data_IF_388966146140
#
_entry.id   IF_388966146140
#
_cell.length_a   1.000
_cell.length_b   1.000
_cell.length_c   1.000
_cell.angle_alpha   90.00
_cell.angle_beta   90.00
_cell.angle_gamma   90.00
#
_symmetry.space_group_name_H-M   'P 1'
#
loop_
_entity.id
_entity.type
_entity.pdbx_description
1 polymer ?
#
# COMPACT_ATOMS: atom_id res chain seq x y z
N UNK A 1 12.70 -12.35 5.39
CA UNK A 1 12.87 -10.05 5.33
C UNK A 1 12.42 -9.87 6.17
N UNK A 2 11.13 -9.98 6.97
CA UNK A 2 10.46 -9.31 8.34
C UNK A 2 11.24 -9.98 9.62
N UNK A 3 12.01 -10.72 9.70
CA UNK A 3 12.38 -11.28 11.24
C UNK A 3 14.11 -10.10 11.10
N UNK A 4 14.38 -10.24 10.07
CA UNK A 4 15.95 -9.51 9.78
C UNK A 4 15.39 -8.03 10.59
N UNK A 5 14.57 -7.39 9.83
CA UNK A 5 14.29 -6.24 10.14
C UNK A 5 13.58 -5.49 11.63
N UNK A 6 12.92 -6.63 12.23
CA UNK A 6 12.64 -6.80 13.14
C UNK A 6 13.79 -6.86 14.87
N UNK A 7 14.60 -7.69 14.07
CA UNK A 7 16.40 -8.16 15.10
C UNK A 7 16.52 -6.77 15.09
N UNK A 8 17.03 -5.96 13.76
CA UNK A 8 17.46 -4.41 13.92
C UNK A 8 16.58 -3.50 14.71
N UNK A 9 15.99 -3.85 15.26
CA UNK A 9 14.71 -2.82 15.83
C UNK A 9 13.62 -2.04 15.01
N UNK A 10 13.49 -2.57 14.02
CA UNK A 10 12.02 -2.16 13.31
C UNK A 10 10.89 -2.51 13.68
N UNK A 11 9.93 -1.28 13.59
CA UNK A 11 8.92 -2.23 14.32
C UNK A 11 7.45 -2.10 13.18
N UNK A 12 7.59 -1.51 12.32
CA UNK A 12 6.85 -1.21 11.13
C UNK A 12 7.34 -0.92 9.50
N UNK A 13 7.05 -1.17 8.65
CA UNK A 13 7.31 -1.17 7.77
C UNK A 13 6.35 -1.50 6.35
N UNK A 14 6.96 -1.13 4.93
CA UNK A 14 5.54 -1.21 3.82
C UNK A 14 7.01 -2.13 3.10
N UNK A 15 6.96 -3.42 2.70
CA UNK A 15 8.14 -3.92 1.93
C UNK A 15 7.81 -4.84 1.01
N UNK A 16 6.44 -5.03 1.19
CA UNK A 16 5.85 -6.51 0.81
C UNK A 16 4.96 -5.59 -0.87
N UNK A 17 5.02 -6.00 -1.91
CA UNK A 17 4.26 -5.80 -3.11
C UNK A 17 3.51 -6.92 -3.92
N UNK A 18 2.28 -6.83 -3.19
CA UNK A 18 1.34 -7.82 -3.59
C UNK A 18 0.86 -8.19 -4.90
N UNK A 19 1.36 -9.77 -5.13
CA UNK A 19 1.33 -9.86 -7.13
C UNK A 19 2.67 -10.02 -7.42
N UNK A 20 3.70 -9.23 -7.12
CA UNK A 20 4.73 -9.04 -7.51
C UNK A 20 5.93 -10.79 -7.73
N UNK A 21 5.94 -11.35 -8.82
CA UNK A 21 7.15 -12.30 -8.96
C UNK A 21 8.09 -12.15 -9.80
N UNK A 22 9.06 -11.84 -9.20
CA UNK A 22 10.62 -11.02 -9.49
C UNK A 22 11.67 -11.64 -8.70
N UNK A 23 11.82 -13.46 -9.54
CA UNK A 23 13.03 -13.89 -9.10
C UNK A 23 14.18 -13.75 -8.71
N UNK A 24 14.87 -12.80 -9.64
CA UNK A 24 16.19 -12.37 -10.13
C UNK A 24 16.23 -11.23 -8.94
N UNK A 25 15.27 -10.73 -7.67
CA UNK A 25 15.59 -10.00 -6.93
C UNK A 25 15.27 -10.51 -5.54
N UNK A 26 14.93 -11.87 -5.65
CA UNK A 26 13.76 -12.59 -4.71
C UNK A 26 12.60 -12.19 -4.01
N UNK A 27 12.40 -11.03 -4.71
CA UNK A 27 11.15 -10.64 -4.50
C UNK A 27 9.40 -10.88 -5.35
N UNK A 28 9.23 -12.30 -4.50
CA UNK A 28 8.01 -13.06 -4.32
C UNK A 28 7.30 -12.79 -3.84
N UNK A 29 5.85 -12.25 -4.17
CA UNK A 29 4.53 -11.48 -3.13
C UNK A 29 3.75 -11.82 -3.82
N UNK A 30 3.42 -12.90 -4.64
CA UNK A 30 2.38 -13.79 -5.05
C UNK A 30 1.63 -14.45 -3.81
N UNK A 31 0.21 -13.96 -3.98
CA UNK A 31 -0.35 -14.48 -2.61
C UNK A 31 -0.07 -13.78 -0.90
N UNK A 32 0.50 -12.66 -0.85
CA UNK A 32 0.88 -11.88 0.10
C UNK A 32 -0.35 -11.66 0.64
N UNK A 33 -0.78 -11.01 1.75
CA UNK A 33 -1.82 -10.48 2.60
C UNK A 33 -1.42 -8.55 2.33
N UNK A 34 -2.80 -8.40 1.38
CA UNK A 34 -2.50 -6.97 0.78
C UNK A 34 -3.02 -6.11 1.67
N UNK A 35 -3.61 -6.38 3.28
CA UNK A 35 -4.28 -5.20 4.14
C UNK A 35 -2.91 -5.01 5.34
N UNK A 36 -3.07 -4.03 5.90
CA UNK A 36 -1.60 -4.11 7.29
C UNK A 36 -2.10 -5.08 7.69
N UNK A 37 -0.82 -5.85 8.20
CA UNK A 37 -0.59 -6.89 9.16
C UNK A 37 0.19 -7.02 10.33
N UNK A 38 0.44 -7.66 11.46
CA UNK A 38 1.43 -8.24 12.13
C UNK A 38 1.72 -9.20 11.24
N UNK A 39 3.43 -9.33 10.90
CA UNK A 39 3.97 -10.42 10.36
C UNK A 39 4.02 -11.69 10.66
N UNK A 40 4.18 -12.84 9.79
CA UNK A 40 4.25 -13.77 10.23
C UNK A 40 6.28 -13.86 9.69
N UNK A 41 7.41 -14.59 11.41
CA UNK A 41 8.49 -14.59 11.38
C UNK A 41 8.84 -15.43 10.30
N UNK A 42 7.98 -16.69 10.18
CA UNK A 42 8.51 -18.07 9.46
C UNK A 42 8.18 -17.84 7.96
N UNK A 43 6.52 -17.13 7.46
CA UNK A 43 5.89 -16.90 6.16
C UNK A 43 5.93 -15.81 5.60
N UNK A 44 6.76 -14.87 5.16
CA UNK A 44 6.44 -13.82 4.57
C UNK A 44 4.88 -13.45 4.06
N UNK A 45 4.48 -14.44 3.20
CA UNK A 45 3.35 -13.98 2.95
C UNK A 45 1.99 -14.22 3.71
N UNK A 46 2.29 -14.75 4.73
CA UNK A 46 0.83 -14.79 5.76
C UNK A 46 0.84 -13.72 6.98
N UNK A 47 -0.13 -13.34 7.06
CA UNK A 47 0.04 -12.59 8.59
C UNK A 47 0.14 -13.71 9.93
N UNK A 48 0.70 -13.12 10.54
CA UNK A 48 1.52 -13.96 12.23
C UNK A 48 1.08 -13.14 13.19
N UNK A 49 1.74 -13.57 14.42
CA UNK A 49 2.11 -12.87 15.80
C UNK A 49 3.51 -12.14 15.73
N UNK A 50 4.04 -11.41 15.10
CA UNK A 50 5.33 -10.79 15.31
C UNK A 50 4.49 -9.47 15.43
N UNK A 51 4.80 -8.43 16.05
CA UNK A 51 4.85 -7.07 16.33
C UNK A 51 5.50 -6.06 15.31
N UNK A 52 5.88 -6.74 14.21
CA UNK A 52 5.94 -6.08 13.05
C UNK A 52 4.81 -5.41 12.45
N UNK A 53 4.74 -4.38 12.37
CA UNK A 53 3.35 -4.21 11.09
C UNK A 53 3.52 -3.29 9.80
N UNK A 54 3.25 -4.53 9.12
CA UNK A 54 3.57 -4.43 7.67
C UNK A 54 2.40 -3.76 7.36
N UNK A 55 2.42 -2.50 6.15
CA UNK A 55 1.78 -1.97 5.21
C UNK A 55 1.62 -2.13 4.30
N UNK A 56 1.23 -3.43 3.34
CA UNK A 56 1.76 -3.66 1.57
C UNK A 56 1.73 -2.22 0.76
N UNK A 57 2.29 -2.27 -0.14
CA UNK A 57 1.87 -1.50 -1.47
C UNK A 57 0.30 -2.00 -2.02
N UNK A 58 -0.11 -1.05 -2.02
CA UNK A 58 -1.68 -0.94 -3.01
C UNK A 58 -1.24 -1.39 -3.75
N UNK A 59 -2.27 -2.76 -4.68
CA UNK A 59 -1.49 -3.17 -5.88
C UNK A 59 -2.97 -3.61 -6.74
N UNK A 60 -3.39 -3.56 -7.64
CA UNK A 60 -4.61 -4.24 -8.56
C UNK A 60 -4.54 -5.85 -8.61
N UNK A 61 -5.02 -6.79 -8.13
CA UNK A 61 -4.79 -7.51 -8.12
C UNK A 61 -5.01 -8.80 -9.57
N UNK A 62 -6.36 -8.03 -10.28
CA UNK A 62 -6.81 -8.28 -11.24
C UNK A 62 -6.10 -8.02 -12.67
N UNK A 63 -5.43 -6.37 -12.80
CA UNK A 63 -4.18 -6.02 -13.58
C UNK A 63 -3.07 -6.49 -13.90
N UNK A 64 -2.40 -7.07 -14.85
CA UNK A 64 -0.82 -7.07 -14.69
C UNK A 64 -0.28 -6.69 -15.46
N UNK A 65 0.78 -5.49 -15.84
CA UNK A 65 1.88 -5.16 -16.45
C UNK A 65 2.02 -5.68 -17.33
N UNK A 66 2.58 -5.37 -18.73
CA UNK A 66 3.18 -6.16 -19.87
C UNK A 66 4.77 -7.19 -19.27
N UNK A 67 5.24 -6.73 -17.98
CA UNK A 67 6.06 -6.95 -17.45
C UNK A 67 5.89 -8.08 -16.23
N UNK A 68 4.31 -8.23 -16.36
CA UNK A 68 3.47 -9.61 -15.35
C UNK A 68 3.91 -9.18 -13.65
N UNK A 69 4.01 -7.56 -13.70
CA UNK A 69 4.26 -7.30 -12.31
C UNK A 69 2.62 -6.57 -11.86
N UNK A 70 2.15 -6.67 -10.95
CA UNK A 70 1.09 -5.88 -10.98
C UNK A 70 1.29 -4.32 -11.28
N UNK A 71 -0.01 -3.50 -11.55
CA UNK A 71 -0.18 -2.18 -11.20
C UNK A 71 -0.49 -1.59 -10.11
N UNK A 72 0.65 -0.74 -9.61
CA UNK A 72 0.61 -0.18 -8.31
C UNK A 72 0.15 1.10 -8.14
N UNK A 73 -0.10 1.61 -7.18
CA UNK A 73 -0.79 3.35 -6.62
C UNK A 73 0.90 3.40 -6.25
N UNK A 74 2.06 3.88 -7.69
CA UNK A 74 2.88 4.62 -7.80
C UNK A 74 2.82 6.15 -8.78
N UNK A 75 3.05 6.89 -8.28
CA UNK A 75 2.67 8.06 -8.67
C UNK A 75 3.50 8.21 -10.28
N UNK A 76 4.38 7.41 -10.64
CA UNK A 76 5.27 8.27 -11.49
C UNK A 76 4.49 7.05 -12.92
N UNK A 77 4.02 6.26 -12.37
CA UNK A 77 3.19 5.32 -13.58
C UNK A 77 1.52 5.84 -14.25
N UNK A 78 2.21 6.93 -15.36
CA UNK A 78 0.72 6.79 -16.00
C UNK A 78 0.17 7.44 -15.31
N UNK A 79 -1.39 8.66 -15.72
CA UNK A 79 -2.31 9.47 -14.95
C UNK A 79 -2.83 8.68 -14.36
N UNK A 80 -3.52 9.98 -13.38
CA UNK A 80 -5.06 9.32 -12.59
C UNK A 80 -5.78 8.58 -12.73
N UNK A 81 -6.65 8.89 -13.13
CA UNK A 81 -7.86 8.33 -14.25
C UNK A 81 -7.32 6.90 -15.18
N UNK A 82 -6.36 6.80 -15.63
CA UNK A 82 -6.17 4.96 -16.25
C UNK A 82 -5.43 4.66 -15.99
N UNK A 83 -4.60 4.84 -14.59
CA UNK A 83 -3.88 4.11 -14.07
C UNK A 83 -4.70 3.78 -11.79
N UNK A 84 -4.45 5.00 -11.39
CA UNK A 84 -4.36 5.29 -9.74
C UNK A 84 -5.98 5.12 -9.59
N UNK A 85 -6.81 5.53 -10.40
CA UNK A 85 -8.41 5.87 -9.94
C UNK A 85 -8.98 4.31 -9.72
N UNK A 86 -8.77 3.54 -11.21
CA UNK A 86 -8.98 2.11 -10.94
C UNK A 86 -8.79 1.22 -9.74
N UNK A 87 -7.34 1.15 -9.63
CA UNK A 87 -6.69 0.88 -8.25
C UNK A 87 -7.06 1.11 -7.34
N UNK A 88 -7.05 1.84 -6.83
CA UNK A 88 -7.67 2.98 -5.54
C UNK A 88 -9.23 2.28 -5.25
N UNK A 89 -9.94 2.51 -6.54
CA UNK A 89 -11.58 2.49 -6.35
C UNK A 89 -11.80 0.87 -6.06
N UNK A 90 -10.69 -0.18 -6.50
CA UNK A 90 -11.09 -1.50 -6.31
C UNK A 90 -10.50 -1.60 -5.30
N UNK A 91 -9.54 -1.35 -4.96
CA UNK A 91 -8.70 -1.61 -3.31
C UNK A 91 -9.96 -1.14 -2.33
N UNK A 92 -10.83 -0.21 -2.41
CA UNK A 92 -12.04 0.59 -1.16
C UNK A 92 -12.82 -0.54 -1.53
N UNK A 93 -13.58 -1.00 -2.60
CA UNK A 93 -14.59 -1.76 -2.87
C UNK A 93 -13.80 -2.74 -2.53
N UNK A 94 -12.81 -3.70 -2.46
CA UNK A 94 -12.51 -5.10 -2.01
C UNK A 94 -12.37 -5.14 -0.27
N UNK A 95 -11.71 -3.97 0.55
CA UNK A 95 -11.69 -3.24 1.90
C UNK A 95 -13.26 -3.14 2.26
N UNK A 96 -14.04 -2.69 1.52
CA UNK A 96 -15.18 -2.40 2.27
C UNK A 96 -15.90 -4.04 2.09
N UNK A 97 -16.26 -4.49 0.73
CA UNK A 97 -16.81 -6.29 0.75
C UNK A 97 -16.15 -7.34 2.12
N UNK A 98 -14.76 -6.92 1.79
CA UNK A 98 -13.96 -8.13 2.80
C UNK A 98 -13.90 -7.77 4.32
N UNK A 99 -14.62 -6.61 4.56
CA UNK A 99 -15.25 -6.20 5.88
C UNK A 99 -13.40 -6.10 7.05
N UNK A 100 -12.88 -5.49 5.89
CA UNK A 100 -11.19 -5.12 6.35
C UNK A 100 -11.17 -4.49 7.53
N UNK A 101 -11.04 -4.72 8.59
CA UNK A 101 -10.94 -3.90 10.17
C UNK A 101 -9.77 -2.43 9.99
N UNK A 102 -8.59 -2.57 9.22
CA UNK A 102 -7.68 -2.00 9.43
C UNK A 102 -7.40 -1.36 8.03
N UNK A 103 -8.14 -0.45 7.47
CA UNK A 103 -8.09 0.43 6.10
C UNK A 103 -6.60 0.66 6.04
N UNK A 104 -6.28 0.23 4.96
CA UNK A 104 -5.07 1.43 4.35
C UNK A 104 -4.79 1.51 2.69
N UNK A 105 -4.21 2.93 2.24
CA UNK A 105 -3.97 2.83 1.25
C UNK A 105 -2.27 2.95 1.24
N UNK A 106 -1.52 2.41 0.66
CA UNK A 106 -0.25 2.94 0.75
C UNK A 106 0.06 3.43 -0.74
N UNK A 107 0.27 4.94 -0.79
CA UNK A 107 0.64 5.70 -2.46
C UNK A 107 2.00 6.11 -2.15
N UNK A 108 2.95 5.61 -3.43
CA UNK A 108 4.05 6.09 -3.07
C UNK A 108 4.76 6.86 -4.37
N UNK A 109 5.88 7.30 -4.18
CA UNK A 109 6.67 8.56 -5.03
C UNK A 109 8.44 8.11 -4.52
N UNK A 110 8.97 8.46 -5.89
CA UNK A 110 10.34 8.57 -5.70
C UNK A 110 10.93 10.11 -5.89
N UNK A 111 11.92 10.23 -4.66
CA UNK A 111 12.32 11.91 -4.84
C UNK A 111 13.43 11.79 -6.09
N UNK A 112 13.89 11.16 -7.17
CA UNK A 112 14.36 11.24 -8.18
C UNK A 112 13.71 11.91 -8.93
N UNK A 113 12.45 12.57 -8.75
CA UNK A 113 11.45 13.55 -9.86
C UNK A 113 11.17 14.56 -9.29
N UNK A 114 11.34 15.84 -9.89
CA UNK A 114 11.09 16.42 -9.45
C UNK A 114 9.72 17.16 -9.51
N UNK A 115 8.61 17.70 -8.43
CA UNK A 115 7.46 17.99 -8.62
C UNK A 115 6.72 19.48 -8.15
N UNK A 116 8.26 20.48 -8.68
CA UNK A 116 8.20 21.66 -8.59
C UNK A 116 7.86 22.48 -9.48
N UNK A 117 7.09 21.92 -10.76
CA UNK A 117 6.85 22.42 -11.93
C UNK A 117 5.25 21.97 -12.17
N UNK A 118 4.18 22.62 -11.71
CA UNK A 118 2.80 22.29 -11.48
C UNK A 118 2.20 21.45 -13.31
N UNK A 119 2.63 22.21 -13.87
CA UNK A 119 2.37 21.90 -15.29
C UNK A 119 3.08 20.33 -16.17
N UNK A 120 4.20 19.82 -14.91
CA UNK A 120 4.44 18.60 -15.03
C UNK A 120 3.91 16.97 -15.46
N UNK A 121 3.74 16.05 -16.03
CA UNK A 121 2.62 15.27 -15.99
C UNK A 121 2.87 14.38 -14.26
N UNK A 122 3.75 14.25 -13.65
CA UNK A 122 3.99 13.88 -13.04
C UNK A 122 3.39 14.50 -11.42
N UNK A 123 3.34 15.61 -11.66
CA UNK A 123 2.79 16.83 -10.44
C UNK A 123 1.71 16.92 -11.15
N UNK A 124 1.05 17.17 -12.45
CA UNK A 124 -0.24 17.17 -12.68
C UNK A 124 -1.01 15.21 -12.07
N UNK A 125 -0.26 14.68 -12.19
CA UNK A 125 -0.97 13.22 -11.47
C UNK A 125 -1.06 13.48 -10.02
N UNK A 126 0.04 13.66 -9.48
CA UNK A 126 0.16 13.77 -7.77
C UNK A 126 -1.13 14.43 -7.29
N UNK A 127 -1.40 15.84 -8.34
CA UNK A 127 -2.49 17.14 -7.47
C UNK A 127 -3.52 16.15 -7.84
N UNK A 128 -3.98 15.83 -8.92
CA UNK A 128 -5.20 15.07 -9.07
C UNK A 128 -5.72 13.97 -8.41
N UNK A 129 -4.73 13.06 -7.78
CA UNK A 129 -4.52 12.32 -7.22
C UNK A 129 -4.94 12.78 -5.61
N UNK A 130 -4.31 14.13 -5.08
CA UNK A 130 -4.22 14.57 -3.89
C UNK A 130 -6.29 15.37 -4.00
N UNK A 131 -6.55 15.87 -4.69
CA UNK A 131 -7.83 16.53 -4.84
C UNK A 131 -8.61 15.25 -4.57
N UNK A 132 -8.75 13.95 -5.06
CA UNK A 132 -9.40 13.01 -5.23
C UNK A 132 -9.42 12.16 -4.24
N UNK A 133 -8.71 12.61 -3.23
CA UNK A 133 -8.21 11.75 -1.95
C UNK A 133 -9.06 12.84 -0.62
N UNK A 134 -9.19 14.34 -0.71
CA UNK A 134 -10.07 15.15 -0.22
C UNK A 134 -11.68 14.93 -0.78
N UNK A 135 -11.49 14.63 -2.06
CA UNK A 135 -13.17 14.55 -1.93
C UNK A 135 -13.56 13.36 -1.74
N UNK A 136 -13.01 11.92 -1.52
CA UNK A 136 -12.84 10.73 -0.86
C UNK A 136 -13.44 11.88 1.01
N UNK A 137 -12.36 12.16 1.59
CA UNK A 137 -13.08 12.95 3.01
C UNK A 137 -14.70 13.69 2.88
N UNK A 138 -15.13 13.42 2.42
CA UNK A 138 -16.75 13.95 2.27
C UNK A 138 -17.63 12.62 2.19
N UNK A 139 -16.95 11.27 2.11
CA UNK A 139 -17.71 9.98 2.13
C UNK A 139 -17.40 9.11 3.08
N UNK A 140 -16.05 9.95 3.38
CA UNK A 140 -15.36 8.20 4.49
C UNK A 140 -13.75 9.39 5.41
N UNK A 141 -13.60 9.01 6.65
CA UNK A 141 -12.73 9.41 6.96
C UNK A 141 -11.44 8.86 6.65
N UNK A 142 -10.77 9.36 5.72
CA UNK A 142 -9.34 9.78 5.09
C UNK A 142 -8.22 10.67 6.44
N UNK A 143 -7.43 9.71 6.80
CA UNK A 143 -6.30 10.18 7.63
C UNK A 143 -5.13 10.04 7.26
N UNK A 144 -4.24 10.77 6.84
CA UNK A 144 -2.67 10.59 6.05
C UNK A 144 -1.91 9.99 7.57
N UNK A 145 -0.66 9.60 7.60
CA UNK A 145 -0.50 9.13 8.60
C UNK A 145 0.82 8.30 8.03
N UNK A 146 2.36 8.69 8.56
CA UNK A 146 3.39 8.05 9.13
C UNK A 146 3.20 6.61 9.22
N UNK A 147 4.00 5.61 8.86
CA UNK A 147 3.60 4.01 9.08
C UNK A 147 3.65 3.94 10.96
N UNK A 148 4.86 4.64 11.56
CA UNK A 148 4.86 4.66 13.26
C UNK A 148 2.96 5.33 13.63
N UNK A 149 2.44 6.11 13.14
CA UNK A 149 1.10 6.59 13.60
C UNK A 149 0.19 5.67 12.65
N UNK A 150 0.51 4.76 11.95
CA UNK A 150 -0.22 4.11 11.18
C UNK A 150 -0.32 2.51 12.39
N UNK A 151 1.05 2.39 12.79
CA UNK A 151 1.29 1.46 13.86
C UNK A 151 0.78 1.73 15.62
N UNK A 152 0.27 2.79 15.62
CA UNK A 152 0.09 2.93 17.08
C UNK A 152 -1.32 3.23 17.08
N UNK A 153 -2.45 3.32 15.77
CA UNK A 153 -3.67 3.10 15.43
C UNK A 153 -3.80 1.97 15.43
N UNK A 154 -3.30 0.70 14.71
CA UNK A 154 -3.17 -0.35 14.69
C UNK A 154 -3.29 -1.19 15.92
N UNK A 155 -2.52 -0.78 16.97
CA UNK A 155 -2.36 -1.47 18.25
C UNK A 155 -3.81 -1.04 19.43
N UNK A 156 -3.91 0.36 18.53
CA UNK A 156 -5.59 0.61 19.30
C UNK A 156 -6.55 0.28 19.17
N UNK A 157 -6.76 -0.41 18.16
CA UNK A 157 -7.86 -1.10 17.39
C UNK A 157 -8.48 -2.14 18.59
N UNK A 158 -10.05 -2.12 18.43
CA UNK A 158 -10.70 -2.85 19.78
C UNK A 158 -10.54 -4.89 19.20
N UNK A 159 -9.56 -5.64 19.76
CA UNK A 159 -9.81 -6.83 19.37
C UNK A 159 -11.07 -7.31 18.74
N UNK A 160 -11.03 -7.65 17.67
CA UNK A 160 -12.39 -8.40 17.18
C UNK A 160 -12.17 -9.70 17.71
N UNK A 161 -12.97 -9.95 18.55
CA UNK A 161 -13.65 -11.20 19.09
C UNK A 161 -14.38 -12.20 18.18
#
# INVERSE_FOLDING_TARGET
>A
TYSALYDLGFRQGSVSDPGRCSPQYAAMWQGACPDPHYVNPADKLRPGGLPFLEVPLTTDPDRLQPSGFPYELRIESGTFEDRHRPILEGALRRMEREGVAFRALCIFTHNTFPYDDPAAPRTVTLTQFLDYLDGLGQRMSVIPGALREMHQRYQAQPASF
#
